data_IF_473364111068
#
_entry.id   IF_473364111068
#
_cell.length_a   1.000
_cell.length_b   1.000
_cell.length_c   1.000
_cell.angle_alpha   90.00
_cell.angle_beta   90.00
_cell.angle_gamma   90.00
#
_symmetry.space_group_name_H-M   'P 1'
#
loop_
_entity.id
_entity.type
_entity.pdbx_description
1 polymer ?
#
# COMPACT_ATOMS: atom_id res chain seq x y z
N UNK A 1 -13.57 -4.89 7.90
CA UNK A 1 -13.92 -2.99 8.20
C UNK A 1 -13.25 -2.61 9.80
N UNK A 2 -12.27 -3.71 9.95
CA UNK A 2 -11.45 -3.16 11.33
C UNK A 2 -10.51 -2.04 10.92
N UNK A 3 -9.90 -2.12 10.02
CA UNK A 3 -8.96 -0.90 9.92
C UNK A 3 -9.84 0.70 10.32
N UNK A 4 -10.16 0.57 9.09
CA UNK A 4 -11.08 1.80 8.87
C UNK A 4 -11.50 2.29 10.74
N UNK A 5 -12.50 1.17 11.54
CA UNK A 5 -12.35 2.11 12.41
C UNK A 5 -11.30 2.65 13.65
N UNK A 6 -10.27 1.88 13.44
CA UNK A 6 -9.09 2.12 13.97
C UNK A 6 -7.93 3.11 13.64
N UNK A 7 -8.36 3.40 11.99
CA UNK A 7 -7.84 4.84 11.33
C UNK A 7 -8.75 5.93 11.89
N UNK A 8 -9.98 6.04 12.39
CA UNK A 8 -10.78 7.13 12.88
C UNK A 8 -10.96 7.59 14.13
N UNK A 9 -10.91 6.44 14.85
CA UNK A 9 -10.58 6.58 16.12
C UNK A 9 -9.62 7.15 16.88
N UNK A 10 -8.69 6.96 16.46
CA UNK A 10 -6.71 7.56 16.70
C UNK A 10 -6.80 8.86 15.60
N UNK A 11 -7.80 9.68 14.50
CA UNK A 11 -7.67 10.59 13.38
C UNK A 11 -6.53 10.45 12.90
N UNK A 12 -6.18 9.01 11.96
CA UNK A 12 -4.24 8.62 11.44
C UNK A 12 -5.02 9.67 10.13
N UNK A 13 -4.28 10.47 10.13
CA UNK A 13 -4.15 11.11 8.09
C UNK A 13 -3.42 11.02 7.80
N UNK A 14 -2.29 10.60 8.22
CA UNK A 14 -1.04 9.84 7.25
C UNK A 14 -2.26 9.05 6.16
N UNK A 15 -1.77 8.81 5.35
CA UNK A 15 -2.21 7.68 4.55
C UNK A 15 -1.79 5.85 4.76
N UNK A 16 -2.23 5.70 5.73
CA UNK A 16 -2.40 3.98 6.14
C UNK A 16 -2.84 3.32 4.63
N UNK A 17 -3.00 3.50 3.44
CA UNK A 17 -2.92 2.40 2.53
C UNK A 17 -1.48 2.35 2.06
N UNK A 18 -1.15 1.10 2.90
CA UNK A 18 -0.39 0.12 2.85
C UNK A 18 0.49 0.61 1.08
N UNK A 19 1.94 0.29 1.56
CA UNK A 19 2.56 -0.14 -0.08
C UNK A 19 1.75 -0.42 -1.33
N UNK A 20 1.58 0.51 -2.10
CA UNK A 20 0.17 -0.34 -3.10
C UNK A 20 1.44 -1.68 -3.88
N UNK A 21 2.41 -1.75 -3.57
CA UNK A 21 3.49 -2.61 -4.24
C UNK A 21 3.64 -3.92 -3.59
N UNK A 22 3.28 -3.70 -2.17
CA UNK A 22 3.83 -4.51 -1.26
C UNK A 22 2.20 -5.06 -0.43
N UNK A 23 3.15 -6.53 -0.30
CA UNK A 23 3.88 -7.78 -0.54
C UNK A 23 3.92 -8.28 -2.29
N UNK A 24 5.32 -8.37 -2.55
CA UNK A 24 5.43 -8.34 -4.43
C UNK A 24 4.34 -9.38 -4.97
N UNK A 25 3.77 -10.47 -4.32
CA UNK A 25 2.42 -11.09 -4.98
C UNK A 25 1.60 -10.56 -4.85
N UNK A 26 0.89 -9.47 -3.81
CA UNK A 26 -0.12 -8.70 -3.92
C UNK A 26 0.10 -7.55 -4.36
N UNK A 27 0.29 -6.73 -5.74
CA UNK A 27 -0.07 -5.43 -5.56
C UNK A 27 -1.48 -5.10 -6.17
N UNK A 28 -1.89 -3.79 -5.59
CA UNK A 28 -3.02 -3.22 -5.98
C UNK A 28 -3.31 -3.87 -7.21
N UNK A 29 -4.70 -4.03 -7.30
CA UNK A 29 -5.81 -4.04 -8.84
C UNK A 29 -5.40 -2.79 -9.74
N UNK A 30 -4.85 -2.71 -10.82
CA UNK A 30 -4.63 -1.72 -11.85
C UNK A 30 -3.28 -1.30 -11.35
N UNK A 31 -2.68 -1.70 -10.44
CA UNK A 31 -0.86 -0.65 -10.33
C UNK A 31 0.02 -1.46 -11.22
N UNK A 32 0.63 -0.65 -11.77
CA UNK A 32 2.02 -1.67 -12.60
C UNK A 32 3.13 -1.26 -11.39
N UNK A 33 3.75 -2.38 -10.59
CA UNK A 33 4.68 -2.45 -9.77
C UNK A 33 6.36 -2.77 -10.38
N UNK A 34 7.20 -2.02 -10.03
CA UNK A 34 8.40 -2.21 -10.74
C UNK A 34 9.17 -2.90 -9.65
N UNK A 35 10.02 -4.45 -9.44
CA UNK A 35 10.52 -4.86 -8.74
C UNK A 35 11.84 -4.73 -8.61
N UNK A 36 12.65 -4.00 -9.59
CA UNK A 36 14.20 -3.74 -9.80
C UNK A 36 15.12 -3.88 -8.37
N UNK A 37 14.41 -3.34 -7.60
CA UNK A 37 14.62 -3.04 -5.95
C UNK A 37 14.06 -3.95 -5.08
N UNK A 38 13.71 -4.73 -4.92
CA UNK A 38 12.95 -5.35 -4.03
C UNK A 38 12.36 -4.58 -1.96
N UNK A 39 13.77 -4.63 -1.99
CA UNK A 39 13.18 -3.46 -0.58
C UNK A 39 12.85 -2.25 -0.83
N UNK A 40 12.38 -1.66 -2.22
CA UNK A 40 11.75 -0.51 -2.99
C UNK A 40 10.98 -0.50 -4.28
N UNK A 41 9.91 -1.31 -4.30
CA UNK A 41 8.94 -1.36 -5.11
C UNK A 41 8.95 -0.17 -5.69
N UNK A 42 8.66 -0.12 -6.64
CA UNK A 42 8.39 1.61 -7.43
C UNK A 42 6.62 1.26 -8.34
N UNK A 43 6.06 1.91 -8.08
CA UNK A 43 5.01 2.16 -9.04
C UNK A 43 5.40 2.67 -10.53
N UNK A 44 4.65 2.21 -11.89
CA UNK A 44 5.20 2.63 -12.62
C UNK A 44 3.91 2.75 -13.80
N UNK A 45 2.82 2.28 -13.59
CA UNK A 45 1.65 2.94 -13.83
C UNK A 45 0.86 2.72 -12.89
#
# INVERSE_FOLDING_TARGET
DAIRGTRDHYNLKKNWNSDPCLPQGYPWDGLGCSYENPSSPKIIS
#
